data_IF_089339694478
#
_entry.id   IF_089339694478
#
_cell.length_a   1.000
_cell.length_b   1.000
_cell.length_c   1.000
_cell.angle_alpha   90.00
_cell.angle_beta   90.00
_cell.angle_gamma   90.00
#
_symmetry.space_group_name_H-M   'P 1'
#
loop_
_entity.id
_entity.type
_entity.pdbx_description
1 polymer ?
#
# COMPACT_ATOMS: atom_id res chain seq x y z
N UNK A 1 -16.96 12.85 0.34
CA UNK A 1 -16.66 12.76 -1.72
C UNK A 1 -15.60 11.31 -1.54
N UNK A 2 -16.15 10.27 -3.11
CA UNK A 2 -15.44 9.58 -3.34
C UNK A 2 -13.89 9.59 -3.72
N UNK A 3 -12.74 9.03 -3.52
CA UNK A 3 -11.13 9.40 -4.07
C UNK A 3 -11.21 9.56 -5.39
N UNK A 4 -12.19 8.65 -6.60
CA UNK A 4 -12.02 8.61 -7.78
C UNK A 4 -12.74 9.87 -8.28
N UNK A 5 -13.96 10.11 -7.55
CA UNK A 5 -14.90 11.30 -7.91
C UNK A 5 -14.07 12.93 -8.11
N UNK A 6 -13.19 12.57 -6.55
CA UNK A 6 -12.21 14.24 -7.37
C UNK A 6 -11.16 14.47 -7.83
N UNK A 7 -10.53 13.14 -8.17
CA UNK A 7 -9.38 13.14 -9.15
C UNK A 7 -10.27 13.23 -10.54
N UNK A 8 -11.46 12.68 -10.74
CA UNK A 8 -12.55 12.92 -12.20
C UNK A 8 -13.27 14.47 -11.95
N UNK A 9 -12.65 15.30 -10.89
CA UNK A 9 -13.40 16.60 -10.67
C UNK A 9 -12.27 17.04 -11.36
N UNK A 10 -11.48 17.35 -10.87
CA UNK A 10 -9.95 17.62 -10.54
C UNK A 10 -9.36 17.94 -12.20
N UNK A 11 -9.60 16.10 -12.63
CA UNK A 11 -9.30 16.60 -14.23
C UNK A 11 -9.92 17.26 -15.11
N UNK A 12 -10.62 17.48 -15.13
CA UNK A 12 -11.44 18.50 -15.88
C UNK A 12 -10.97 19.86 -15.82
N UNK A 13 -11.08 20.36 -14.79
CA UNK A 13 -9.57 21.95 -14.46
C UNK A 13 -8.84 21.60 -15.24
N UNK A 14 -7.71 20.60 -15.24
CA UNK A 14 -6.49 20.37 -15.67
C UNK A 14 -6.55 20.25 -17.00
N UNK A 15 -7.78 20.28 -17.61
CA UNK A 15 -7.53 19.90 -19.31
C UNK A 15 -7.51 18.41 -19.70
N UNK A 16 -7.19 17.92 -18.81
CA UNK A 16 -7.10 15.93 -18.83
C UNK A 16 -8.05 15.44 -18.42
N UNK A 17 -9.41 15.77 -19.00
CA UNK A 17 -10.49 15.14 -18.47
C UNK A 17 -10.68 13.54 -18.50
N UNK A 18 -10.55 12.86 -17.50
CA UNK A 18 -10.74 11.29 -17.48
C UNK A 18 -12.18 10.88 -17.92
N UNK A 19 -12.42 9.78 -19.56
CA UNK A 19 -12.91 9.62 -20.00
C UNK A 19 -14.26 8.51 -19.10
N UNK A 20 -14.30 8.86 -18.17
CA UNK A 20 -15.04 7.89 -17.06
C UNK A 20 -16.16 9.31 -16.45
N UNK A 21 -17.58 8.93 -15.94
CA UNK A 21 -18.19 9.79 -15.23
C UNK A 21 -19.42 9.00 -13.99
N UNK A 22 -18.78 7.76 -13.67
CA UNK A 22 -19.42 6.64 -13.06
C UNK A 22 -18.15 5.58 -12.39
N UNK A 23 -18.13 5.73 -11.43
CA UNK A 23 -17.62 4.15 -10.39
C UNK A 23 -17.40 2.93 -11.69
N UNK A 24 -18.46 2.87 -12.62
CA UNK A 24 -18.97 1.68 -12.95
C UNK A 24 -17.33 2.19 -14.75
N UNK A 25 -17.53 3.13 -15.19
CA UNK A 25 -17.21 3.47 -16.10
C UNK A 25 -15.39 3.11 -15.58
N UNK A 26 -14.98 3.75 -14.89
CA UNK A 26 -13.88 3.56 -14.08
C UNK A 26 -13.09 2.22 -14.11
N UNK A 27 -14.31 1.07 -13.45
CA UNK A 27 -13.34 -0.52 -13.25
C UNK A 27 -13.38 -0.77 -14.69
N UNK A 28 -14.59 -0.75 -15.87
CA UNK A 28 -13.85 -1.27 -16.91
C UNK A 28 -13.18 -0.79 -17.67
N UNK A 29 -12.63 0.95 -17.54
CA UNK A 29 -11.71 1.09 -17.55
C UNK A 29 -9.98 0.86 -17.15
N UNK A 30 -9.95 0.23 -16.30
CA UNK A 30 -9.02 -0.61 -14.95
C UNK A 30 -9.00 -1.53 -15.78
N UNK A 31 -10.17 -2.27 -15.62
CA UNK A 31 -10.45 -4.11 -16.15
C UNK A 31 -9.63 -4.02 -17.53
N UNK A 32 -10.19 -3.30 -18.34
CA UNK A 32 -9.58 -2.60 -19.73
C UNK A 32 -8.07 -2.75 -19.93
N UNK A 33 -7.44 -1.99 -19.00
CA UNK A 33 -6.18 -1.39 -18.90
C UNK A 33 -5.36 -2.81 -18.41
N UNK A 34 -5.84 -3.03 -17.65
CA UNK A 34 -5.06 -4.08 -16.52
C UNK A 34 -6.50 -5.72 -16.33
N UNK A 35 -6.12 -6.87 -16.94
CA UNK A 35 -7.25 -7.77 -16.82
C UNK A 35 -7.10 -8.08 -15.81
N UNK A 36 -5.71 -9.09 -14.87
CA UNK A 36 -6.24 -9.80 -13.77
C UNK A 36 -7.03 -9.33 -12.49
N UNK A 37 -7.23 -7.17 -12.70
CA UNK A 37 -8.09 -6.78 -11.67
C UNK A 37 -9.62 -7.19 -11.77
N UNK A 38 -10.15 -7.97 -12.99
CA UNK A 38 -11.23 -8.45 -12.72
C UNK A 38 -11.44 -9.39 -12.23
N UNK A 39 -10.13 -10.15 -11.89
CA UNK A 39 -10.29 -11.89 -11.07
C UNK A 39 -10.45 -11.14 -9.24
N UNK A 40 -11.52 -11.00 -9.56
CA UNK A 40 -12.26 -10.67 -7.77
C UNK A 40 -12.38 -11.64 -6.84
N UNK A 41 -11.80 -11.81 -5.69
CA UNK A 41 -11.56 -12.65 -5.00
C UNK A 41 -10.81 -14.35 -5.64
N UNK A 42 -9.91 -14.06 -6.53
CA UNK A 42 -9.06 -15.26 -7.20
C UNK A 42 -7.43 -14.93 -6.95
N UNK A 43 -6.68 -15.76 -7.34
CA UNK A 43 -5.45 -15.86 -7.51
C UNK A 43 -5.09 -16.05 -8.48
N UNK A 44 -4.26 -15.03 -9.93
CA UNK A 44 -4.06 -15.62 -11.03
C UNK A 44 -2.39 -16.68 -11.00
N UNK A 45 -2.41 -17.35 -11.96
CA UNK A 45 -0.92 -18.11 -12.20
C UNK A 45 -0.50 -16.95 -13.00
N UNK A 46 0.64 -16.93 -12.27
CA UNK A 46 1.89 -15.97 -13.31
C UNK A 46 2.62 -16.78 -13.24
N UNK A 47 3.24 -16.95 -14.55
CA UNK A 47 4.81 -17.49 -15.00
C UNK A 47 5.95 -16.64 -14.44
N UNK A 48 6.93 -17.73 -14.15
CA UNK A 48 8.50 -16.67 -13.64
C UNK A 48 8.72 -16.26 -14.91
N UNK A 49 8.83 -14.79 -14.31
CA UNK A 49 9.70 -14.03 -15.52
C UNK A 49 10.93 -13.61 -14.90
N UNK A 50 12.15 -14.32 -14.95
CA UNK A 50 13.76 -14.03 -14.67
C UNK A 50 13.95 -12.77 -14.80
N UNK A 51 14.08 -11.52 -13.37
CA UNK A 51 15.49 -10.99 -14.07
C UNK A 51 17.18 -10.57 -14.33
N UNK A 52 17.76 -9.96 -15.02
CA UNK A 52 18.66 -9.62 -14.87
C UNK A 52 19.32 -10.19 -13.64
N UNK A 53 20.64 -11.34 -13.40
CA UNK A 53 20.93 -11.04 -12.17
C UNK A 53 22.06 -10.24 -12.34
N UNK A 54 21.76 -8.96 -11.28
CA UNK A 54 23.03 -9.07 -10.80
C UNK A 54 24.33 -8.56 -9.34
N UNK A 55 24.97 -8.61 -9.20
CA UNK A 55 26.16 -8.03 -7.98
C UNK A 55 25.22 -7.66 -7.13
N UNK A 56 24.99 -8.01 -5.55
CA UNK A 56 24.62 -7.29 -4.95
C UNK A 56 24.99 -6.31 -4.27
N UNK A 57 24.49 -4.72 -4.07
CA UNK A 57 24.83 -4.15 -3.32
C UNK A 57 25.61 -4.29 -1.98
N UNK A 58 26.84 -3.57 -1.65
CA UNK A 58 27.04 -3.57 -0.13
C UNK A 58 26.35 -2.69 0.54
N UNK A 59 25.43 -3.17 1.27
CA UNK A 59 24.62 -2.95 2.53
C UNK A 59 23.79 -3.93 3.08
N UNK A 60 23.52 -3.56 4.24
CA UNK A 60 22.76 -4.66 5.61
C UNK A 60 21.19 -4.38 5.10
N UNK A 61 20.62 -5.28 5.12
CA UNK A 61 19.02 -5.52 5.25
C UNK A 61 18.48 -4.69 6.59
N UNK A 62 17.24 -3.71 6.36
CA UNK A 62 16.92 -3.12 7.01
C UNK A 62 15.39 -3.43 6.76
N UNK A 63 14.80 -3.28 8.23
CA UNK A 63 12.86 -3.08 8.10
C UNK A 63 12.25 -1.87 7.40
N UNK A 64 11.63 -2.56 6.55
CA UNK A 64 11.06 -1.16 5.62
C UNK A 64 10.06 -0.62 6.62
N UNK A 65 9.60 -1.00 7.50
CA UNK A 65 8.15 -0.84 8.32
C UNK A 65 8.95 -0.68 9.88
N UNK A 66 9.08 0.22 10.92
CA UNK A 66 9.69 0.10 11.76
C UNK A 66 8.64 0.27 13.17
N UNK A 67 7.57 0.76 12.75
CA UNK A 67 6.96 0.47 14.10
C UNK A 67 5.60 0.16 13.37
N UNK A 68 5.23 -1.01 13.62
CA UNK A 68 3.94 -1.89 13.29
C UNK A 68 2.31 -1.33 13.28
N UNK A 69 2.88 -0.91 14.46
CA UNK A 69 1.84 -0.30 15.07
C UNK A 69 1.04 1.36 14.20
N UNK A 70 1.54 1.63 13.48
CA UNK A 70 2.18 3.19 12.95
C UNK A 70 2.23 3.06 11.55
N UNK A 71 2.00 2.13 10.86
CA UNK A 71 2.33 1.81 9.52
C UNK A 71 1.52 3.26 8.64
N UNK A 72 -0.08 3.45 8.88
CA UNK A 72 -0.57 4.30 7.70
C UNK A 72 -1.12 5.41 8.52
N UNK A 73 -1.93 6.87 7.67
CA UNK A 73 -2.34 7.92 7.95
C UNK A 73 -3.72 7.54 9.41
N UNK A 74 -4.43 6.26 9.32
CA UNK A 74 -5.07 5.91 10.17
C UNK A 74 -4.52 5.61 11.35
N UNK A 75 -3.80 4.75 11.42
CA UNK A 75 -3.11 3.90 12.49
C UNK A 75 -2.45 4.88 13.14
N UNK A 76 -1.43 6.15 12.43
CA UNK A 76 -1.04 7.01 13.10
C UNK A 76 -1.96 8.32 13.50
N UNK A 77 -3.39 8.19 13.85
CA UNK A 77 -4.06 8.96 14.02
C UNK A 77 -5.06 8.06 15.43
N UNK A 78 -4.62 7.11 15.35
CA UNK A 78 -5.46 5.88 16.37
C UNK A 78 -4.70 6.41 17.84
N UNK A 79 -5.52 6.54 18.96
CA UNK A 79 -4.84 6.66 20.09
C UNK A 79 -4.28 5.40 20.90
N UNK A 80 -5.40 4.43 20.51
CA UNK A 80 -4.87 2.68 21.02
C UNK A 80 -3.73 2.25 20.14
N UNK A 81 -3.53 2.59 18.69
CA UNK A 81 -2.08 2.29 18.05
C UNK A 81 -0.95 2.72 18.81
N UNK A 82 -1.27 3.95 19.39
CA UNK A 82 -0.37 4.83 20.34
C UNK A 82 0.20 4.41 21.76
N UNK A 83 -0.88 3.86 22.09
CA UNK A 83 -0.52 3.12 23.24
C UNK A 83 0.14 2.13 23.17
N UNK A 84 -0.47 1.04 22.18
CA UNK A 84 0.65 -0.35 21.37
C UNK A 84 1.88 0.20 21.08
N UNK A 85 1.94 1.21 20.45
CA UNK A 85 3.39 1.33 19.89
C UNK A 85 4.09 1.96 21.01
N UNK A 86 3.74 2.52 21.99
CA UNK A 86 4.83 2.50 23.38
C UNK A 86 5.00 1.63 24.09
N UNK A 87 4.14 0.32 23.98
CA UNK A 87 3.77 -0.68 24.82
C UNK A 87 4.97 -1.37 23.97
N UNK A 88 4.98 -1.67 22.83
CA UNK A 88 6.15 -2.43 22.27
C UNK A 88 7.46 -2.05 22.15
N UNK A 89 7.53 -0.22 22.34
CA UNK A 89 9.16 0.15 22.47
C UNK A 89 9.57 -0.39 23.77
N UNK A 90 8.57 -0.12 25.34
CA UNK A 90 9.38 -0.56 26.25
C UNK A 90 9.64 -1.51 26.23
N UNK A 91 8.74 -2.95 25.68
CA UNK A 91 9.62 -4.39 26.10
C UNK A 91 10.59 -4.52 25.37
N UNK A 92 11.06 -3.35 24.01
CA UNK A 92 12.35 -3.61 23.82
C UNK A 92 13.26 -3.22 24.53
N UNK A 93 12.92 -2.42 25.52
CA UNK A 93 14.50 -1.70 25.84
C UNK A 93 14.10 -2.35 27.39
N UNK A 94 13.60 -3.49 27.81
CA UNK A 94 13.71 -4.38 29.15
C UNK A 94 14.70 -4.95 28.95
N UNK A 95 15.52 -5.19 29.83
CA UNK A 95 16.66 -6.25 29.41
C UNK A 95 15.98 -7.40 30.03
N UNK A 96 16.61 -8.26 28.13
CA UNK A 96 16.11 -9.78 28.54
C UNK A 96 17.11 -10.27 29.32
N UNK A 97 16.11 -10.77 30.16
CA UNK A 97 16.72 -11.50 31.29
C UNK A 97 16.95 -12.87 31.03
N UNK A 98 18.63 -13.23 30.76
CA UNK A 98 19.12 -13.99 30.62
C UNK A 98 18.70 -15.59 31.59
N UNK A 99 18.22 -16.70 30.96
CA UNK A 99 18.41 -18.13 31.59
C UNK A 99 19.53 -18.53 30.99
#
# INVERSE_FOLDING_TARGET
>A
KENWAILRALSAELGATQPWDTLAGLRQALVAAHPHLAGIDSVPVNAWQPLPIKAPGNADFRYAVKDFYLTNPIARASALMADLSAMAKARGKAPMAAE
#
